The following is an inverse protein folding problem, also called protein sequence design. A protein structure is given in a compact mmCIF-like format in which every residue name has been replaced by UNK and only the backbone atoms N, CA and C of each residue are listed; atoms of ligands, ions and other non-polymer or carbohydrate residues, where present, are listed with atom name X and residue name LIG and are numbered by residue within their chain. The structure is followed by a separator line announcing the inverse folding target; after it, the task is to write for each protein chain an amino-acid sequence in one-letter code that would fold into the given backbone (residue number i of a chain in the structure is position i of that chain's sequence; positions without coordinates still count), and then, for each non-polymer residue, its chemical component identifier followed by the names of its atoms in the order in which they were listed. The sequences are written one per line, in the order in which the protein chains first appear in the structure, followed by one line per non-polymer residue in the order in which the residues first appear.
data_IF_026234600106
#
_entry.id   IF_026234600106
#
_cell.length_a   1.000
_cell.length_b   1.000
_cell.length_c   1.000
_cell.angle_alpha   90.00
_cell.angle_beta   90.00
_cell.angle_gamma   90.00
#
_symmetry.space_group_name_H-M   'P 1'
#
loop_
_entity.id
_entity.type
_entity.pdbx_description
1 polymer ?
#
# COMPACT_ATOMS: atom_id res chain seq x y z
N UNK A 1 -32.66 -3.26 25.19
CA UNK A 1 -32.84 -2.56 24.01
C UNK A 1 -32.08 -1.41 23.84
N UNK A 2 -31.23 -0.53 25.03
CA UNK A 2 -30.25 0.12 24.32
C UNK A 2 -28.90 0.28 23.97
N UNK A 3 -28.38 -1.58 24.26
CA UNK A 3 -27.65 -2.29 23.96
C UNK A 3 -27.36 -2.55 22.39
N UNK A 4 -28.57 -2.93 21.57
CA UNK A 4 -28.61 -2.97 20.71
C UNK A 4 -28.95 -2.06 19.29
N UNK A 5 -29.15 -0.63 19.57
CA UNK A 5 -28.97 0.45 19.34
C UNK A 5 -27.47 1.06 19.14
N UNK A 6 -26.51 0.89 20.24
CA UNK A 6 -25.43 1.11 20.11
C UNK A 6 -24.27 0.36 19.29
N UNK A 7 -24.61 -1.17 19.33
CA UNK A 7 -24.27 -1.50 17.77
C UNK A 7 -24.53 -1.65 16.65
N UNK A 8 -25.89 -0.81 16.23
CA UNK A 8 -26.12 -0.48 14.97
C UNK A 8 -25.26 0.82 14.82
N UNK A 9 -24.77 1.55 15.89
CA UNK A 9 -24.82 3.17 16.04
C UNK A 9 -23.30 2.93 15.24
N UNK A 10 -22.67 1.73 15.82
CA UNK A 10 -21.72 1.31 15.55
C UNK A 10 -20.97 0.69 13.91
N UNK A 11 -21.97 0.25 13.45
CA UNK A 11 -21.69 -0.25 12.27
C UNK A 11 -22.24 0.41 11.48
N UNK A 12 -23.16 1.59 11.71
CA UNK A 12 -23.53 2.78 11.08
C UNK A 12 -21.97 3.84 10.40
N UNK A 13 -21.25 3.49 11.68
CA UNK A 13 -19.77 4.49 11.33
C UNK A 13 -18.84 3.85 10.85
N UNK A 14 -18.81 2.96 10.39
CA UNK A 14 -17.74 1.61 10.20
C UNK A 14 -18.15 2.05 7.78
N UNK A 15 -19.34 2.27 7.76
CA UNK A 15 -19.74 2.51 6.50
C UNK A 15 -19.95 3.53 5.92
N UNK A 16 -19.78 5.31 6.52
CA UNK A 16 -20.00 6.14 6.27
C UNK A 16 -18.44 7.17 6.52
N UNK A 17 -17.57 6.26 5.59
CA UNK A 17 -16.57 6.71 5.32
C UNK A 17 -16.76 7.63 4.08
N UNK A 18 -17.16 8.56 3.69
CA UNK A 18 -17.73 9.59 2.75
C UNK A 18 -16.17 9.96 1.85
N UNK A 19 -15.83 9.41 1.36
CA UNK A 19 -15.48 9.99 -0.78
C UNK A 19 -14.22 11.09 -0.05
N UNK A 20 -13.51 10.83 0.56
CA UNK A 20 -11.74 11.25 0.41
C UNK A 20 -11.57 10.41 -0.33
N UNK A 21 -10.93 10.27 -1.65
CA UNK A 21 -10.29 9.48 -2.49
C UNK A 21 -8.90 8.80 -2.11
N UNK A 22 -9.71 7.63 -2.07
CA UNK A 22 -8.91 6.33 -1.50
C UNK A 22 -7.34 6.45 -1.76
N UNK A 23 -6.37 6.84 -0.77
CA UNK A 23 -5.28 7.11 -0.73
C UNK A 23 -4.20 6.57 -1.57
N UNK A 24 -4.42 5.22 -1.63
CA UNK A 24 -4.25 4.01 -2.87
C UNK A 24 -4.34 4.39 -3.87
N UNK A 25 -5.67 5.22 -4.44
CA UNK A 25 -5.77 5.89 -5.86
C UNK A 25 -4.57 6.48 -6.58
N UNK A 26 -3.72 7.38 -5.66
CA UNK A 26 -2.40 7.96 -6.01
C UNK A 26 -1.66 6.81 -6.72
N UNK A 27 -1.53 5.57 -6.33
CA UNK A 27 -0.69 4.51 -6.85
C UNK A 27 -0.90 4.08 -8.16
N UNK A 28 -2.15 4.63 -8.45
CA UNK A 28 -3.42 4.23 -10.23
C UNK A 28 -2.75 5.34 -11.32
N UNK A 29 -2.04 6.27 -11.02
CA UNK A 29 -1.53 7.18 -11.47
C UNK A 29 -0.39 7.04 -12.63
N UNK A 30 -0.61 7.64 -13.88
CA UNK A 30 0.50 6.60 -15.26
C UNK A 30 1.41 7.46 -14.41
N UNK A 31 1.56 8.57 -14.14
CA UNK A 31 2.78 9.31 -13.36
C UNK A 31 3.87 8.43 -12.14
N UNK A 32 3.13 7.39 -11.91
CA UNK A 32 3.41 7.00 -11.22
C UNK A 32 3.97 5.43 -11.77
N UNK A 33 4.77 5.33 -12.20
CA UNK A 33 5.27 4.04 -12.58
C UNK A 33 6.14 2.16 -11.54
N UNK A 34 5.84 2.10 -11.15
CA UNK A 34 6.63 0.62 -10.55
C UNK A 34 7.59 0.22 -11.25
N UNK A 35 9.30 0.88 -10.37
CA UNK A 35 10.52 0.30 -11.08
C UNK A 35 10.72 -1.20 -11.40
N UNK A 36 11.31 -0.94 -12.16
CA UNK A 36 12.20 -2.55 -13.12
C UNK A 36 12.76 -3.31 -12.61
N UNK A 37 13.46 -2.92 -11.84
CA UNK A 37 14.86 -3.26 -10.99
C UNK A 37 14.53 -3.31 -9.40
N UNK A 38 15.21 -3.74 -8.75
CA UNK A 38 14.46 -4.42 -7.14
C UNK A 38 15.50 -3.30 -6.41
N UNK A 39 16.22 -2.73 -7.11
CA UNK A 39 17.11 -1.67 -6.00
C UNK A 39 16.92 -0.18 -5.84
N UNK A 40 16.28 0.10 -7.38
CA UNK A 40 15.44 1.29 -7.21
C UNK A 40 14.19 0.73 -6.35
N UNK A 41 13.25 -0.13 -6.06
CA UNK A 41 12.36 -0.27 -5.34
C UNK A 41 12.48 -0.18 -4.29
N UNK A 42 13.65 -1.00 -3.51
CA UNK A 42 14.17 -0.60 -2.25
C UNK A 42 14.47 0.03 -1.79
N UNK A 43 14.98 1.37 -2.69
CA UNK A 43 15.63 2.64 -2.49
C UNK A 43 14.49 3.44 -2.08
N UNK A 44 13.14 3.56 -2.93
CA UNK A 44 12.13 3.59 -2.90
C UNK A 44 11.36 3.39 -1.64
N UNK A 45 11.25 2.11 -1.08
CA UNK A 45 10.83 1.71 0.06
C UNK A 45 11.43 2.58 1.40
N UNK A 46 12.57 2.59 1.81
CA UNK A 46 13.20 2.95 2.71
C UNK A 46 13.05 4.50 2.43
N UNK A 47 13.18 5.14 1.78
CA UNK A 47 12.18 6.74 1.23
C UNK A 47 11.21 6.82 2.11
N UNK A 48 10.30 5.86 1.95
CA UNK A 48 8.89 5.55 2.39
C UNK A 48 8.97 5.15 4.10
N UNK A 49 9.77 4.26 4.38
CA UNK A 49 10.58 3.82 5.91
C UNK A 49 10.59 5.00 6.98
N UNK A 50 11.41 6.28 6.00
CA UNK A 50 11.73 7.84 6.86
C UNK A 50 10.40 8.12 7.70
N UNK A 51 9.79 8.49 7.20
CA UNK A 51 7.93 8.50 7.19
C UNK A 51 7.43 7.44 8.52
N UNK A 52 7.98 6.55 8.73
CA UNK A 52 7.23 5.90 9.68
C UNK A 52 8.20 6.07 11.47
N UNK A 53 8.70 7.60 11.77
CA UNK A 53 8.84 7.57 12.84
C UNK A 53 9.53 6.95 13.57
N UNK A 54 9.28 6.39 14.66
CA UNK A 54 10.02 5.75 15.87
C UNK A 54 10.20 4.13 15.19
N UNK A 55 9.75 3.97 14.31
CA UNK A 55 9.73 2.32 13.96
C UNK A 55 10.88 2.62 12.32
N UNK A 56 11.49 3.48 11.89
CA UNK A 56 12.46 3.77 10.77
C UNK A 56 13.48 2.79 10.73
N UNK A 57 13.92 2.64 11.94
CA UNK A 57 15.07 1.14 11.83
C UNK A 57 14.70 0.02 11.45
N UNK A 58 13.49 -0.53 11.93
CA UNK A 58 12.56 -1.87 11.99
C UNK A 58 11.80 -1.70 10.84
N UNK A 59 11.87 -1.09 9.56
CA UNK A 59 11.07 -0.64 8.53
C UNK A 59 12.40 -1.05 7.71
N UNK A 60 13.75 -0.12 7.72
CA UNK A 60 14.75 -0.28 6.54
C UNK A 60 15.66 -1.45 6.93
N UNK A 61 15.34 -1.85 8.68
CA UNK A 61 16.12 -3.03 8.40
C UNK A 61 15.41 -4.34 7.52
N UNK A 62 14.17 -4.55 7.74
CA UNK A 62 13.29 -5.50 6.94
C UNK A 62 13.37 -4.95 5.33
N UNK A 63 13.71 -4.15 4.60
CA UNK A 63 13.52 -3.70 3.92
C UNK A 63 15.16 -4.53 2.96
N UNK A 64 16.06 -4.38 3.92
CA UNK A 64 17.46 -4.51 3.63
C UNK A 64 17.61 -6.41 3.63
N UNK A 65 16.90 -7.10 4.47
CA UNK A 65 16.98 -8.44 4.66
C UNK A 65 16.11 -8.90 3.45
N UNK A 66 15.68 -8.31 2.42
CA UNK A 66 14.81 -8.76 1.33
C UNK A 66 15.68 -8.84 -0.31
N UNK A 67 16.30 -9.46 -0.76
CA UNK A 67 16.83 -9.78 -1.65
C UNK A 67 16.48 -10.45 -3.32
N UNK A 68 15.98 -9.75 -3.76
CA UNK A 68 14.88 -9.94 -4.98
C UNK A 68 15.96 -9.49 -5.97
N UNK A 69 16.97 -9.36 -6.04
CA UNK A 69 17.92 -8.73 -7.52
C UNK A 69 17.64 -10.05 -8.93
N UNK A 70 17.67 -11.39 -7.99
CA UNK A 70 17.38 -12.55 -9.29
C UNK A 70 16.08 -12.75 -9.55
N UNK A 71 14.94 -12.44 -8.68
CA UNK A 71 13.67 -12.57 -8.42
C UNK A 71 12.49 -11.65 -9.29
N UNK A 72 13.05 -10.71 -8.95
CA UNK A 72 12.38 -9.46 -9.71
C UNK A 72 11.90 -9.02 -10.86
N UNK A 73 12.32 -9.42 -11.30
CA UNK A 73 12.00 -9.73 -13.41
C UNK A 73 10.88 -10.33 -13.27
N UNK A 74 10.72 -11.81 -12.19
CA UNK A 74 9.54 -12.80 -12.22
C UNK A 74 8.26 -12.14 -11.72
N UNK A 75 8.74 -11.83 -10.58
CA UNK A 75 7.49 -10.97 -9.58
C UNK A 75 6.89 -9.45 -10.45
N UNK A 76 7.80 -8.62 -11.24
CA UNK A 76 6.95 -7.36 -11.89
C UNK A 76 5.79 -7.14 -12.32
N UNK A 77 6.05 -8.51 -13.34
CA UNK A 77 4.81 -8.43 -14.03
C UNK A 77 3.37 -8.78 -13.30
N UNK A 78 3.79 -9.73 -12.59
CA UNK A 78 2.29 -9.63 -11.10
C UNK A 78 2.38 -8.60 -10.65
N UNK A 79 3.00 -7.72 -10.26
CA UNK A 79 2.42 -6.45 -9.15
C UNK A 79 2.16 -5.66 -10.50
N UNK A 80 2.40 -5.72 -11.51
CA UNK A 80 1.69 -4.64 -12.57
C UNK A 80 0.25 -4.72 -12.63
N UNK A 81 0.39 -6.32 -12.77
CA UNK A 81 -1.34 -7.15 -12.77
C UNK A 81 -2.27 -7.10 -11.36
N UNK A 82 -1.49 -6.90 -10.38
CA UNK A 82 -1.73 -6.57 -8.95
C UNK A 82 -2.51 -5.60 -8.84
N UNK A 83 -1.72 -4.00 -9.34
CA UNK A 83 -2.00 -3.11 -9.18
C UNK A 83 -3.32 -2.45 -10.05
N UNK A 84 -3.51 -3.15 -11.70
CA UNK A 84 -3.88 -2.66 -12.44
C UNK A 84 -5.48 -3.30 -11.77
N UNK A 85 -5.46 -4.05 -11.31
CA UNK A 85 -7.04 -5.02 -10.78
C UNK A 85 -7.17 -3.80 -9.83
N UNK A 86 -6.21 -4.12 -8.55
CA UNK A 86 -6.70 -3.25 -7.33
C UNK A 86 -7.25 -1.41 -7.70
N UNK A 87 -6.54 -0.85 -8.79
CA UNK A 87 -7.02 0.28 -9.42
C UNK A 87 -8.11 0.40 -10.29
N UNK A 88 -8.84 -0.36 -10.93
CA UNK A 88 -9.87 -1.06 -11.33
C UNK A 88 -11.15 -1.48 -10.23
N UNK A 89 -10.71 -1.63 -9.21
CA UNK A 89 -11.69 -2.26 -7.73
C UNK A 89 -11.99 -0.97 -6.96
N UNK A 90 -11.33 -0.28 -7.01
CA UNK A 90 -11.45 0.67 -5.71
C UNK A 90 -11.35 2.07 -5.81
N UNK A 91 -11.28 2.73 -7.21
CA UNK A 91 -10.56 4.25 -7.88
C UNK A 91 -11.80 4.98 -8.87
#
# INVERSE_FOLDING_TARGET
MKVFQLFILLAFVVLTTSASSNPFCKFCSPAISIPTDWATVQKLLKISCRNLGSAVKACEALVDAVDLDSSYSKMYPNMVDLREAGCKVYC
#
